data_IF_187340123500
#
_entry.id   IF_187340123500
#
_cell.length_a   1.000
_cell.length_b   1.000
_cell.length_c   1.000
_cell.angle_alpha   90.00
_cell.angle_beta   90.00
_cell.angle_gamma   90.00
#
_symmetry.space_group_name_H-M   'P 1'
#
loop_
_entity.id
_entity.type
_entity.pdbx_description
1 polymer ?
#
# COMPACT_ATOMS: atom_id res chain seq x y z
N UNK A 1 -29.13 -14.43 -26.53
CA UNK A 1 -29.69 -15.69 -27.21
C UNK A 1 -28.48 -16.63 -27.80
N UNK A 2 -28.18 -17.29 -26.61
CA UNK A 2 -26.97 -18.30 -27.57
C UNK A 2 -27.10 -19.33 -27.36
N UNK A 3 -28.55 -19.81 -27.65
CA UNK A 3 -28.93 -21.49 -28.03
C UNK A 3 -28.05 -21.95 -26.96
N UNK A 4 -27.32 -21.78 -26.30
CA UNK A 4 -27.20 -22.75 -24.72
C UNK A 4 -25.76 -22.82 -24.65
N UNK A 5 -25.03 -22.24 -25.29
CA UNK A 5 -23.54 -21.98 -25.51
C UNK A 5 -22.83 -21.15 -24.05
N UNK A 6 -23.91 -20.29 -23.25
CA UNK A 6 -23.62 -19.77 -22.32
C UNK A 6 -23.43 -20.46 -21.04
N UNK A 7 -24.50 -21.10 -20.93
CA UNK A 7 -24.39 -22.37 -19.81
C UNK A 7 -23.34 -23.40 -19.77
N UNK A 8 -22.90 -23.90 -21.02
CA UNK A 8 -22.03 -24.46 -21.06
C UNK A 8 -21.00 -23.99 -20.66
N UNK A 9 -20.04 -22.48 -21.66
CA UNK A 9 -19.61 -21.86 -20.83
C UNK A 9 -19.33 -21.64 -19.29
N UNK A 10 -20.59 -21.19 -18.80
CA UNK A 10 -20.59 -21.43 -17.44
C UNK A 10 -20.22 -22.23 -16.61
N UNK A 11 -20.61 -23.38 -16.91
CA UNK A 11 -20.30 -25.19 -16.30
C UNK A 11 -18.77 -25.51 -16.82
N UNK A 12 -18.02 -24.65 -17.59
CA UNK A 12 -16.79 -25.06 -18.05
C UNK A 12 -15.97 -24.17 -16.57
N UNK A 13 -16.30 -23.04 -16.76
CA UNK A 13 -15.41 -21.62 -15.94
C UNK A 13 -15.80 -22.21 -14.61
N UNK A 14 -16.67 -22.75 -14.04
CA UNK A 14 -17.18 -23.32 -12.56
C UNK A 14 -16.07 -24.89 -12.47
N UNK A 15 -16.14 -25.24 -13.21
CA UNK A 15 -15.19 -26.76 -13.22
C UNK A 15 -13.81 -26.06 -12.82
N UNK A 16 -13.21 -25.20 -13.53
CA UNK A 16 -12.10 -24.60 -13.74
C UNK A 16 -11.59 -24.08 -12.47
N UNK A 17 -12.61 -22.93 -12.06
CA UNK A 17 -12.74 -22.56 -10.66
C UNK A 17 -12.44 -23.71 -9.28
N UNK A 18 -13.15 -24.13 -9.71
CA UNK A 18 -13.10 -25.79 -8.66
C UNK A 18 -11.50 -26.31 -8.87
N UNK A 19 -10.88 -26.08 -10.13
CA UNK A 19 -9.93 -27.11 -10.16
C UNK A 19 -8.91 -26.35 -9.40
N UNK A 20 -8.75 -24.93 -10.09
CA UNK A 20 -7.67 -24.10 -9.08
C UNK A 20 -8.09 -23.64 -7.65
N UNK A 21 -8.93 -24.20 -6.96
CA UNK A 21 -9.00 -24.09 -5.52
C UNK A 21 -8.85 -25.44 -5.04
N UNK A 22 -8.58 -26.48 -5.76
CA UNK A 22 -8.06 -27.82 -5.22
C UNK A 22 -9.04 -28.64 -4.43
N UNK A 23 -10.37 -28.38 -5.16
CA UNK A 23 -11.83 -28.80 -4.45
C UNK A 23 -12.50 -28.08 -4.14
N UNK A 24 -11.97 -26.57 -3.84
CA UNK A 24 -12.61 -25.67 -2.96
C UNK A 24 -13.22 -24.52 -4.38
N UNK A 25 -14.45 -23.78 -4.50
CA UNK A 25 -14.49 -23.02 -5.42
C UNK A 25 -13.66 -21.99 -4.86
N UNK A 26 -12.88 -21.41 -6.44
CA UNK A 26 -12.18 -19.90 -6.56
C UNK A 26 -12.57 -19.57 -7.51
N UNK A 27 -13.22 -18.65 -7.68
CA UNK A 27 -14.47 -17.41 -8.42
C UNK A 27 -12.76 -17.05 -9.15
N UNK A 28 -12.69 -17.11 -10.53
CA UNK A 28 -11.92 -16.28 -11.36
C UNK A 28 -12.57 -15.09 -11.86
N UNK A 29 -11.92 -13.69 -11.07
CA UNK A 29 -13.21 -12.86 -11.81
C UNK A 29 -12.08 -12.06 -12.66
N UNK A 30 -10.36 -12.40 -12.34
CA UNK A 30 -9.33 -11.39 -13.53
C UNK A 30 -8.63 -12.45 -14.04
N UNK A 31 -7.83 -12.43 -15.09
CA UNK A 31 -6.62 -12.93 -15.56
C UNK A 31 -5.58 -12.42 -15.09
N UNK A 32 -4.93 -13.03 -14.32
CA UNK A 32 -3.40 -12.31 -13.49
C UNK A 32 -2.51 -13.14 -14.59
N UNK A 33 -2.11 -13.53 -15.26
CA UNK A 33 -1.67 -14.04 -16.07
C UNK A 33 -0.37 -13.02 -17.05
N UNK A 34 -1.49 -11.74 -17.40
CA UNK A 34 -0.40 -10.83 -17.79
C UNK A 34 0.24 -10.09 -16.76
N UNK A 35 0.23 -10.16 -15.81
CA UNK A 35 0.81 -9.03 -14.67
C UNK A 35 1.61 -9.44 -14.01
N UNK A 36 3.00 -9.03 -14.28
CA UNK A 36 4.34 -9.36 -13.35
C UNK A 36 4.55 -8.09 -12.40
N UNK A 37 4.58 -8.04 -11.12
CA UNK A 37 5.03 -7.35 -10.00
C UNK A 37 6.40 -6.93 -10.42
N UNK A 38 6.71 -5.71 -10.40
CA UNK A 38 8.43 -4.79 -10.82
C UNK A 38 8.87 -5.12 -12.32
N UNK A 39 7.91 -5.91 -13.00
CA UNK A 39 8.28 -5.42 -14.89
C UNK A 39 7.05 -4.99 -15.02
N UNK A 40 5.79 -4.86 -15.23
CA UNK A 40 4.54 -4.19 -16.10
C UNK A 40 3.67 -3.70 -15.36
N UNK A 41 3.64 -3.86 -13.80
CA UNK A 41 2.98 -3.36 -12.69
C UNK A 41 4.34 -3.08 -11.34
N UNK A 42 3.79 -2.10 -11.19
CA UNK A 42 5.00 -1.51 -9.44
C UNK A 42 6.35 -1.52 -10.16
N UNK A 43 6.16 -0.48 -11.30
CA UNK A 43 7.48 -0.26 -12.06
C UNK A 43 8.37 0.93 -11.30
N UNK A 44 8.00 1.83 -10.23
CA UNK A 44 9.20 2.63 -9.60
C UNK A 44 10.12 1.93 -9.31
N UNK A 45 11.26 2.32 -9.14
CA UNK A 45 12.22 1.46 -8.38
C UNK A 45 12.69 2.08 -6.94
N UNK A 46 12.86 0.91 -5.86
CA UNK A 46 12.47 1.40 -4.66
C UNK A 46 13.03 0.21 -3.81
N UNK A 47 13.21 0.69 -2.82
CA UNK A 47 13.86 -0.30 -1.76
C UNK A 47 12.70 -0.83 -0.55
N UNK A 48 12.91 -2.09 0.63
CA UNK A 48 12.38 -2.01 1.88
C UNK A 48 13.62 -1.99 2.41
N UNK A 49 13.32 -0.78 3.37
CA UNK A 49 14.10 -0.16 4.41
C UNK A 49 13.96 -0.41 6.02
N UNK A 50 12.22 -0.93 5.73
CA UNK A 50 12.06 -1.97 7.45
C UNK A 50 11.01 -2.92 7.11
N UNK A 51 10.98 -3.50 7.86
CA UNK A 51 9.97 -4.84 8.08
C UNK A 51 9.83 -4.87 9.63
N UNK A 52 8.12 -5.16 9.80
CA UNK A 52 7.77 -5.91 10.37
C UNK A 52 6.79 -6.74 11.11
N UNK A 53 6.14 -7.43 11.69
CA UNK A 53 5.27 -8.63 11.07
C UNK A 53 3.65 -8.14 10.13
N UNK A 54 3.37 -6.35 10.78
CA UNK A 54 2.49 -6.05 9.94
C UNK A 54 2.84 -5.26 8.42
N UNK A 55 3.74 -4.72 8.33
CA UNK A 55 4.38 -3.52 7.63
C UNK A 55 5.86 -4.35 6.80
N UNK A 56 5.93 -3.50 5.55
CA UNK A 56 7.30 -3.38 5.34
C UNK A 56 7.27 -1.59 4.65
N UNK A 57 8.29 -1.15 4.41
CA UNK A 57 8.60 0.22 4.17
C UNK A 57 8.76 0.42 3.38
N UNK A 58 8.93 0.83 2.18
CA UNK A 58 9.24 0.69 0.44
C UNK A 58 9.67 2.46 0.63
N UNK A 59 11.04 2.58 0.38
CA UNK A 59 11.50 3.99 -0.01
C UNK A 59 11.56 4.08 -1.38
N UNK A 60 11.54 4.66 -2.44
CA UNK A 60 11.88 4.65 -4.17
C UNK A 60 12.54 5.60 -3.93
N UNK A 61 13.53 5.34 -5.15
CA UNK A 61 14.62 5.90 -5.24
C UNK A 61 14.14 7.03 -6.58
N UNK A 62 14.64 8.24 -6.02
CA UNK A 62 14.42 9.27 -7.15
C UNK A 62 15.21 9.72 -8.42
N UNK A 63 14.56 10.16 -9.17
CA UNK A 63 15.37 10.04 -10.75
C UNK A 63 16.23 10.85 -10.68
N UNK A 64 16.52 11.57 -10.00
CA UNK A 64 18.00 12.44 -9.53
C UNK A 64 18.51 12.69 -8.18
N UNK A 65 19.78 12.87 -7.67
CA UNK A 65 20.64 13.13 -6.84
C UNK A 65 20.20 14.35 -5.84
N UNK A 66 19.23 15.15 -5.90
CA UNK A 66 18.64 15.94 -5.43
C UNK A 66 16.83 15.56 -4.77
N UNK A 67 16.62 15.76 -3.50
CA UNK A 67 15.36 15.90 -2.99
C UNK A 67 14.85 16.60 -2.11
N UNK A 68 13.47 17.04 -1.97
CA UNK A 68 13.30 17.48 -0.72
C UNK A 68 13.83 17.28 1.00
N UNK A 69 14.07 18.01 1.67
CA UNK A 69 14.39 17.31 2.84
C UNK A 69 13.72 16.67 3.42
N UNK A 70 12.51 17.06 3.44
CA UNK A 70 11.46 16.57 3.90
C UNK A 70 10.84 14.95 3.30
N UNK A 71 10.86 13.98 3.67
CA UNK A 71 9.90 12.98 3.16
C UNK A 71 8.50 13.01 3.53
N UNK A 72 7.85 12.27 2.48
CA UNK A 72 6.65 12.07 1.95
C UNK A 72 6.31 10.57 2.22
N UNK A 73 5.27 10.51 3.38
CA UNK A 73 5.03 9.30 3.66
C UNK A 73 3.70 8.76 3.60
N UNK A 74 3.35 7.81 2.28
CA UNK A 74 1.87 7.19 2.01
C UNK A 74 1.49 6.09 2.86
N UNK A 75 0.39 5.99 3.48
CA UNK A 75 -0.32 5.31 3.99
C UNK A 75 -1.45 4.84 3.05
N UNK A 76 -1.31 3.94 2.15
CA UNK A 76 -2.60 3.03 1.16
C UNK A 76 -3.23 2.36 1.85
N UNK A 77 -4.66 1.83 1.56
CA UNK A 77 -5.71 0.97 2.38
C UNK A 77 -4.80 -0.46 2.06
N UNK A 78 -5.04 -1.27 3.56
CA UNK A 78 -4.69 -2.49 3.81
C UNK A 78 -5.39 -3.33 2.78
N UNK A 79 -6.46 -3.00 2.39
CA UNK A 79 -7.54 -3.68 1.03
C UNK A 79 -6.71 -4.22 -0.29
N UNK A 80 -5.94 -2.84 -0.38
CA UNK A 80 -5.49 -3.00 -1.52
C UNK A 80 -3.87 -3.33 -1.46
N UNK A 81 -3.35 -3.81 -2.66
CA UNK A 81 -2.00 -3.81 -2.53
C UNK A 81 -1.16 -2.08 -2.47
N UNK A 82 0.16 -2.46 -2.02
CA UNK A 82 1.43 -0.96 -2.21
C UNK A 82 1.34 0.21 -3.26
N UNK A 83 1.11 -1.21 -4.41
CA UNK A 83 1.27 -0.59 -5.68
C UNK A 83 -0.14 -0.15 -6.47
N UNK A 84 -1.54 0.03 -5.58
CA UNK A 84 -2.24 1.00 -6.58
C UNK A 84 -2.48 1.96 -6.64
N UNK A 85 -1.04 2.92 -6.43
CA UNK A 85 -0.81 4.43 -6.93
C UNK A 85 0.47 4.12 -7.17
N UNK A 86 1.01 3.25 -8.26
CA UNK A 86 2.15 2.52 -9.18
C UNK A 86 1.68 1.27 -10.12
N UNK A 87 0.58 1.48 -10.92
CA UNK A 87 0.40 0.53 -11.43
C UNK A 87 0.73 -0.02 -12.65
N UNK A 88 1.24 1.64 -13.52
CA UNK A 88 2.12 1.39 -15.01
C UNK A 88 2.57 2.89 -14.56
N UNK A 89 3.56 3.02 -15.88
CA UNK A 89 4.76 4.28 -15.80
C UNK A 89 3.81 5.20 -16.14
N UNK A 90 3.05 5.03 -17.00
CA UNK A 90 1.48 6.48 -17.14
C UNK A 90 1.21 6.98 -16.41
N UNK A 91 0.43 5.69 -15.25
CA UNK A 91 -0.15 5.95 -14.18
C UNK A 91 0.04 5.95 -12.80
N UNK A 92 1.11 6.01 -13.01
CA UNK A 92 2.22 6.13 -11.38
C UNK A 92 2.26 7.15 -10.83
N UNK A 93 1.32 7.64 -9.78
CA UNK A 93 1.52 8.58 -8.57
C UNK A 93 2.84 8.82 -7.79
N UNK A 94 3.25 7.76 -8.18
CA UNK A 94 4.62 7.29 -7.56
C UNK A 94 5.93 8.06 -7.95
N UNK A 95 5.50 7.48 -9.43
CA UNK A 95 6.47 8.24 -10.11
C UNK A 95 6.76 10.31 -10.60
N UNK A 96 5.13 10.35 -10.44
CA UNK A 96 4.74 11.67 -10.40
C UNK A 96 5.59 12.24 -9.39
N UNK A 97 5.12 11.94 -7.65
CA UNK A 97 5.67 12.74 -6.98
C UNK A 97 7.52 12.68 -6.75
N UNK A 98 7.92 11.35 -7.18
CA UNK A 98 9.42 11.46 -7.94
C UNK A 98 10.21 12.50 -8.54
N UNK A 99 9.43 12.54 -9.36
CA UNK A 99 9.56 13.74 -10.89
C UNK A 99 9.27 15.09 -10.38
N UNK A 100 8.77 15.44 -8.99
CA UNK A 100 8.74 16.82 -8.03
C UNK A 100 9.75 16.96 -7.55
N UNK A 101 10.47 16.03 -7.38
CA UNK A 101 11.49 16.19 -6.31
C UNK A 101 11.62 15.66 -4.38
N UNK A 102 10.32 14.87 -4.49
CA UNK A 102 9.75 14.41 -3.48
C UNK A 102 10.91 13.21 -3.09
N UNK A 103 10.96 12.74 -1.75
CA UNK A 103 11.95 11.61 -1.24
C UNK A 103 10.07 11.20 -0.73
N UNK A 104 9.83 9.76 -1.35
CA UNK A 104 8.53 8.99 -1.04
C UNK A 104 8.96 7.69 -0.55
N UNK A 105 8.46 7.12 0.35
CA UNK A 105 8.17 5.99 1.12
C UNK A 105 6.66 5.91 1.13
N UNK A 106 6.84 4.38 1.07
CA UNK A 106 4.74 3.88 0.88
C UNK A 106 5.32 2.49 1.60
N UNK A 107 4.03 2.66 2.75
CA UNK A 107 3.71 1.71 3.25
C UNK A 107 2.92 0.49 2.64
N UNK A 108 3.69 -0.59 2.89
CA UNK A 108 3.36 -2.24 2.35
C UNK A 108 3.09 -3.12 3.09
N UNK A 109 1.23 -2.90 3.31
CA UNK A 109 0.70 -3.77 4.58
C UNK A 109 0.89 -5.34 4.12
N UNK A 110 0.60 -6.12 5.22
CA UNK A 110 1.14 -7.30 5.31
C UNK A 110 -0.90 -7.67 4.96
N UNK A 111 -1.22 -8.94 4.34
CA UNK A 111 -2.45 -9.21 3.39
C UNK A 111 -2.79 -9.82 5.11
N UNK A 112 -3.52 -10.31 5.37
CA UNK A 112 -4.54 -10.55 6.51
C UNK A 112 -4.77 -11.96 6.57
N UNK A 113 -3.72 -13.01 7.33
CA UNK A 113 -3.72 -14.34 7.18
C UNK A 113 -3.77 -14.73 9.18
N UNK A 114 -2.81 -15.72 9.06
CA UNK A 114 -3.04 -16.04 10.88
C UNK A 114 -2.34 -15.27 11.86
N UNK A 115 -1.45 -14.68 10.76
CA UNK A 115 -0.32 -13.99 12.21
C UNK A 115 -1.29 -12.44 12.22
N UNK A 116 -1.85 -11.93 11.61
CA UNK A 116 -2.60 -10.69 11.45
C UNK A 116 -4.28 -10.93 12.03
N UNK A 117 -4.76 -11.74 12.21
CA UNK A 117 -6.25 -12.35 12.41
C UNK A 117 -7.02 -11.67 13.66
N UNK A 118 -5.90 -11.74 14.83
CA UNK A 118 -5.97 -11.14 16.19
C UNK A 118 -5.47 -9.46 16.42
N UNK A 119 -4.78 -9.00 15.57
CA UNK A 119 -4.79 -7.69 15.00
C UNK A 119 -5.92 -6.48 15.55
N UNK A 120 -5.69 -5.57 16.40
CA UNK A 120 -6.07 -4.37 16.84
C UNK A 120 -6.36 -3.30 16.00
N UNK A 121 -7.03 -2.70 15.86
CA UNK A 121 -6.68 -1.33 15.57
C UNK A 121 -5.67 -0.24 15.90
N UNK A 122 -5.38 -0.76 17.58
CA UNK A 122 -4.57 0.00 18.19
C UNK A 122 -2.76 -0.41 17.89
N UNK A 123 -2.92 -1.98 16.92
CA UNK A 123 -1.82 -3.11 16.78
C UNK A 123 -1.33 -2.27 15.19
N UNK A 124 -2.65 -1.94 14.48
CA UNK A 124 -2.37 -1.23 13.16
C UNK A 124 -1.76 0.86 13.43
N UNK A 125 -2.51 1.48 14.51
CA UNK A 125 -1.58 2.14 14.84
C UNK A 125 0.00 2.61 15.37
N UNK A 126 0.18 1.32 15.87
CA UNK A 126 1.18 1.60 16.63
C UNK A 126 2.44 0.51 15.73
N UNK A 127 2.28 -0.45 15.24
CA UNK A 127 2.99 -1.10 14.29
C UNK A 127 2.77 -0.65 12.95
N UNK A 128 2.09 -0.13 12.62
CA UNK A 128 1.81 0.53 11.12
C UNK A 128 2.43 1.87 10.91
N UNK A 129 1.56 2.80 11.75
CA UNK A 129 2.13 4.23 11.69
C UNK A 129 3.23 4.59 12.07
N UNK A 130 3.10 4.54 13.42
CA UNK A 130 4.12 4.86 14.46
C UNK A 130 5.58 4.32 13.86
N UNK A 131 5.69 2.69 13.58
CA UNK A 131 6.52 1.88 13.14
C UNK A 131 7.19 2.66 11.67
N UNK A 132 6.51 3.09 10.57
CA UNK A 132 6.61 4.00 9.47
C UNK A 132 6.98 4.96 9.59
N UNK A 133 6.55 6.05 10.84
CA UNK A 133 6.94 7.08 10.56
C UNK A 133 8.41 7.25 11.50
N UNK A 134 8.46 6.56 12.35
CA UNK A 134 9.71 5.81 13.03
C UNK A 134 10.87 5.59 12.21
N UNK A 135 10.44 4.40 11.17
CA UNK A 135 11.60 4.18 10.61
C UNK A 135 12.15 5.15 9.00
N UNK A 136 10.93 5.92 8.92
CA UNK A 136 11.21 7.04 7.82
C UNK A 136 12.25 8.04 8.39
N UNK A 137 11.68 8.70 9.70
CA UNK A 137 12.69 9.58 10.24
C UNK A 137 14.19 9.33 10.56
N UNK A 138 14.73 7.50 10.74
CA UNK A 138 15.76 6.90 10.99
C UNK A 138 16.19 6.68 9.70
N UNK A 139 15.58 6.56 8.53
CA UNK A 139 16.72 6.49 7.11
C UNK A 139 16.64 7.41 6.56
N UNK A 140 16.26 8.96 7.12
CA UNK A 140 16.27 10.09 6.64
C UNK A 140 17.17 11.45 7.35
N UNK A 141 17.29 11.08 8.63
CA UNK A 141 17.73 11.89 9.42
C UNK A 141 17.04 12.63 9.89
N UNK A 142 15.72 13.34 9.16
CA UNK A 142 15.09 14.15 9.21
C UNK A 142 14.59 14.00 10.59
N UNK A 143 13.83 15.34 11.59
CA UNK A 143 13.21 15.21 12.69
C UNK A 143 11.43 15.25 12.52
N UNK A 144 11.25 15.63 10.92
CA UNK A 144 9.81 15.43 10.80
C UNK A 144 9.12 15.21 9.54
N UNK A 145 7.91 14.34 8.96
CA UNK A 145 7.88 14.15 7.58
C UNK A 145 6.45 14.80 7.08
N UNK A 146 5.88 14.73 6.21
CA UNK A 146 5.01 14.96 5.54
C UNK A 146 3.98 13.36 5.25
N UNK A 147 3.16 13.38 5.13
CA UNK A 147 2.07 11.88 5.20
C UNK A 147 0.52 12.38 4.06
N UNK A 148 0.20 10.84 3.94
CA UNK A 148 -0.46 11.23 2.88
C UNK A 148 -1.44 9.83 3.43
N UNK A 149 -2.62 9.96 3.50
CA UNK A 149 -3.57 8.58 3.81
C UNK A 149 -4.35 8.41 2.58
N UNK A 150 -4.65 7.51 2.37
CA UNK A 150 -5.78 6.98 1.34
C UNK A 150 -6.47 5.86 1.87
N UNK A 151 -7.85 6.84 1.76
CA UNK A 151 -8.95 5.47 2.30
C UNK A 151 -9.00 5.50 3.72
N UNK A 152 -9.02 4.14 3.94
CA UNK A 152 -9.24 3.40 5.42
C UNK A 152 -7.47 3.69 5.49
N UNK A 153 -6.58 3.44 5.08
CA UNK A 153 -5.42 4.17 5.73
C UNK A 153 -5.47 5.53 5.89
N UNK A 154 -6.42 6.47 5.76
CA UNK A 154 -6.23 7.90 5.81
C UNK A 154 -7.47 7.84 7.26
N UNK A 155 -8.14 6.92 7.57
CA UNK A 155 -9.17 6.91 8.69
C UNK A 155 -8.03 5.88 10.03
N UNK A 156 -7.45 5.36 9.78
CA UNK A 156 -6.12 4.89 10.33
C UNK A 156 -5.15 5.83 10.80
N UNK A 157 -4.08 6.77 9.80
CA UNK A 157 -3.46 8.28 10.15
C UNK A 157 -4.04 9.06 11.25
N UNK A 158 -5.53 9.01 10.96
CA UNK A 158 -6.30 10.30 11.83
C UNK A 158 -6.62 9.89 12.97
N UNK A 159 -6.17 8.81 13.52
CA UNK A 159 -6.66 8.27 14.86
C UNK A 159 -5.34 7.97 15.27
N UNK A 160 -4.24 7.94 14.62
CA UNK A 160 -2.37 8.29 14.83
C UNK A 160 -2.45 9.59 15.33
N UNK A 161 -2.70 10.55 14.22
CA UNK A 161 -2.73 11.79 14.92
C UNK A 161 -3.35 12.30 15.72
N UNK A 162 -4.61 12.10 16.21
CA UNK A 162 -5.18 12.30 17.43
C UNK A 162 -4.70 12.15 18.50
N UNK A 163 -4.02 10.60 18.68
CA UNK A 163 -3.71 10.08 19.57
C UNK A 163 -1.99 11.01 20.08
N UNK A 164 -0.96 11.12 18.73
CA UNK A 164 0.40 12.00 18.17
C UNK A 164 -0.16 13.61 19.29
N UNK A 165 -1.58 14.46 18.94
CA UNK A 165 -1.65 15.71 19.24
C UNK A 165 -1.88 15.91 20.70
N UNK A 166 -2.56 14.87 21.32
CA UNK A 166 -2.98 14.31 22.68
C UNK A 166 -1.55 13.85 23.97
N UNK A 167 -0.56 13.74 22.79
CA UNK A 167 0.77 13.64 23.67
C UNK A 167 1.68 14.37 23.15
N UNK A 168 1.97 15.36 21.85
CA UNK A 168 2.56 16.00 22.37
C UNK A 168 3.56 15.79 20.93
N UNK A 169 3.50 14.63 20.44
CA UNK A 169 4.02 14.16 19.15
C UNK A 169 3.79 14.54 18.01
N UNK A 170 5.05 15.60 17.55
CA UNK A 170 4.94 16.75 16.17
C UNK A 170 5.69 16.08 14.98
N UNK A 171 6.45 15.03 14.79
CA UNK A 171 6.91 14.97 13.69
C UNK A 171 6.40 14.46 12.80
N UNK A 172 4.96 14.72 12.61
CA UNK A 172 4.46 14.86 10.96
C UNK A 172 3.81 16.30 10.98
N UNK A 173 4.31 16.45 10.29
CA UNK A 173 4.16 18.01 9.57
C UNK A 173 2.77 18.59 9.07
N UNK A 174 2.47 17.86 8.41
CA UNK A 174 1.43 18.24 7.26
C UNK A 174 0.59 16.71 6.88
N UNK A 175 -0.34 16.95 6.38
CA UNK A 175 -0.99 15.46 6.08
C UNK A 175 -2.05 16.05 4.85
N UNK A 176 -1.96 14.92 3.93
CA UNK A 176 -3.25 15.06 3.06
C UNK A 176 -3.63 13.86 2.78
N UNK A 177 -5.39 13.96 2.80
CA UNK A 177 -6.39 12.98 2.80
C UNK A 177 -7.11 12.19 1.25
N UNK A 178 -6.70 11.47 0.84
CA UNK A 178 -7.57 10.91 -0.13
C UNK A 178 -8.45 10.08 0.12
N UNK A 179 -9.74 10.35 -0.21
CA UNK A 179 -11.26 9.38 -0.06
C UNK A 179 -11.32 9.04 1.39
N UNK A 180 -10.37 9.39 1.89
CA UNK A 180 -10.66 8.87 3.75
C UNK A 180 -12.33 9.57 4.27
N UNK A 181 -12.62 8.46 5.18
CA UNK A 181 -14.14 8.83 5.73
C UNK A 181 -13.81 9.25 7.39
#
# INVERSE_FOLDING_TARGET
ESGGESVLAGIRMARDDVKKGNGKLYITQTDETPFKLGKNIATAPGEVVFRNDLIELIQYKPPGEQTYARPLLIFPPWINKFYILDLREENSMIRWLLDKGLSVFVVSWRSADEVTCDYTWNDYVKKGVYAAVEATLQATGQKGLNAVGYCIGGTLLSSALGHMAATGDDRIKSVTFFASQ
#
